data_IF_682278463008
#
_entry.id   IF_682278463008
#
_cell.length_a   1.000
_cell.length_b   1.000
_cell.length_c   1.000
_cell.angle_alpha   90.00
_cell.angle_beta   90.00
_cell.angle_gamma   90.00
#
_symmetry.space_group_name_H-M   'P 1'
#
loop_
_entity.id
_entity.type
_entity.pdbx_description
1 polymer ?
#
# COMPACT_ATOMS: atom_id res chain seq x y z
N UNK A 1 62.76 -16.89 -11.89
CA UNK A 1 62.12 -16.40 -11.09
C UNK A 1 61.26 -15.08 -10.66
N UNK A 2 60.83 -14.46 -11.69
CA UNK A 2 59.96 -13.54 -12.03
C UNK A 2 58.58 -14.06 -12.49
N UNK A 3 58.68 -14.96 -13.02
CA UNK A 3 57.28 -15.64 -13.12
C UNK A 3 56.57 -16.14 -11.83
N UNK A 4 57.16 -16.63 -10.64
CA UNK A 4 56.98 -17.25 -9.30
C UNK A 4 56.20 -16.30 -8.24
N UNK A 5 56.83 -14.62 -8.46
CA UNK A 5 56.67 -13.55 -8.26
C UNK A 5 54.92 -13.43 -8.13
N UNK A 6 54.79 -13.27 -9.30
CA UNK A 6 53.83 -12.51 -10.20
C UNK A 6 52.44 -13.47 -10.02
N UNK A 7 52.66 -14.97 -9.44
CA UNK A 7 51.81 -15.62 -9.30
C UNK A 7 51.23 -15.44 -7.49
N UNK A 8 52.15 -15.07 -7.00
CA UNK A 8 51.92 -14.69 -5.41
C UNK A 8 51.07 -13.46 -5.00
N UNK A 9 51.51 -12.52 -6.01
CA UNK A 9 51.20 -10.78 -6.35
C UNK A 9 49.54 -11.02 -6.44
N UNK A 10 49.09 -12.11 -7.64
CA UNK A 10 47.82 -11.99 -7.66
C UNK A 10 47.12 -12.83 -7.17
N UNK A 11 47.12 -14.18 -6.42
CA UNK A 11 47.05 -14.68 -5.22
C UNK A 11 45.97 -13.92 -4.07
N UNK A 12 47.36 -13.21 -3.11
CA UNK A 12 47.16 -12.30 -2.16
C UNK A 12 45.93 -10.71 -2.88
N UNK A 13 45.78 -10.94 -4.10
CA UNK A 13 44.74 -9.25 -4.45
C UNK A 13 43.44 -10.34 -4.45
N UNK A 14 43.44 -11.73 -5.16
CA UNK A 14 42.65 -12.60 -5.02
C UNK A 14 41.87 -12.39 -3.45
N UNK A 15 42.85 -13.22 -2.70
CA UNK A 15 42.45 -13.16 -1.15
C UNK A 15 42.07 -11.91 -0.32
N UNK A 16 42.61 -10.78 -0.71
CA UNK A 16 42.10 -9.38 0.01
C UNK A 16 40.91 -9.16 -0.78
N UNK A 17 40.81 -9.63 -2.20
CA UNK A 17 39.39 -9.06 -2.49
C UNK A 17 38.00 -9.93 -1.96
N UNK A 18 38.18 -11.07 -1.57
CA UNK A 18 37.19 -12.17 -1.29
C UNK A 18 37.38 -11.70 0.36
N UNK A 19 37.98 -11.43 0.79
CA UNK A 19 38.27 -10.84 2.49
C UNK A 19 37.29 -9.70 2.43
N UNK A 20 37.87 -8.62 1.67
CA UNK A 20 36.53 -7.93 1.42
C UNK A 20 35.18 -8.05 0.73
N UNK A 21 35.06 -8.94 0.33
CA UNK A 21 33.70 -9.13 -0.39
C UNK A 21 32.75 -9.58 0.90
N UNK A 22 33.77 -10.09 1.75
CA UNK A 22 32.91 -11.78 3.00
C UNK A 22 33.15 -10.15 4.19
N UNK A 23 33.47 -9.40 4.19
CA UNK A 23 34.02 -8.59 5.29
C UNK A 23 32.37 -7.48 4.93
N UNK A 24 32.30 -7.04 3.65
CA UNK A 24 31.21 -6.02 3.01
C UNK A 24 29.68 -6.68 3.21
N UNK A 25 29.88 -8.58 3.05
CA UNK A 25 28.39 -9.07 3.09
C UNK A 25 27.91 -8.96 4.49
N UNK A 26 29.09 -9.44 5.88
CA UNK A 26 29.12 -9.23 7.40
C UNK A 26 28.52 -7.88 7.60
N UNK A 27 28.69 -6.98 7.00
CA UNK A 27 28.35 -5.58 7.56
C UNK A 27 26.96 -5.14 7.05
N UNK A 28 26.63 -5.42 5.78
CA UNK A 28 25.46 -5.64 5.09
C UNK A 28 24.41 -6.48 5.79
N UNK A 29 24.88 -7.52 6.45
CA UNK A 29 24.21 -8.39 6.99
C UNK A 29 23.37 -7.42 8.76
N UNK A 30 24.71 -6.84 9.16
CA UNK A 30 24.47 -6.36 10.55
C UNK A 30 23.43 -5.41 10.26
N UNK A 31 23.03 -4.72 9.43
CA UNK A 31 22.79 -3.53 9.04
C UNK A 31 21.39 -4.34 9.01
N UNK A 32 21.06 -5.14 7.99
CA UNK A 32 19.53 -5.37 7.51
C UNK A 32 19.35 -5.95 9.06
N UNK A 33 20.25 -6.69 9.56
CA UNK A 33 19.64 -7.09 11.21
C UNK A 33 19.24 -6.39 12.38
N UNK A 34 19.89 -5.47 12.22
CA UNK A 34 19.52 -3.98 13.18
C UNK A 34 18.55 -3.17 12.93
N UNK A 35 18.22 -3.06 11.36
CA UNK A 35 17.41 -2.37 10.89
C UNK A 35 15.81 -3.48 11.23
N UNK A 36 15.64 -4.61 10.93
CA UNK A 36 15.06 -5.80 11.15
C UNK A 36 14.41 -5.89 12.93
N UNK A 37 15.15 -5.90 14.12
CA UNK A 37 15.43 -5.43 15.51
C UNK A 37 14.71 -4.00 15.62
N UNK A 38 15.13 -2.93 14.86
CA UNK A 38 14.82 -2.02 15.25
C UNK A 38 13.07 -1.78 14.64
N UNK A 39 12.51 -2.46 13.99
CA UNK A 39 11.04 -2.25 13.38
C UNK A 39 10.32 -3.83 14.67
N UNK A 40 10.63 -5.06 14.65
CA UNK A 40 9.90 -6.12 15.58
C UNK A 40 9.98 -5.68 17.21
N UNK A 41 11.07 -4.77 17.74
CA UNK A 41 10.85 -4.61 18.64
C UNK A 41 9.49 -3.42 19.17
N UNK A 42 9.21 -2.60 18.37
CA UNK A 42 8.03 -1.76 18.69
C UNK A 42 6.61 -2.75 18.35
N UNK A 43 6.53 -3.27 17.38
CA UNK A 43 5.94 -4.62 17.18
C UNK A 43 5.49 -5.55 17.54
N UNK A 44 6.44 -6.20 18.84
CA UNK A 44 6.36 -7.23 20.22
C UNK A 44 5.67 -6.14 21.09
N UNK A 45 6.56 -4.90 21.51
CA UNK A 45 5.75 -4.00 22.48
C UNK A 45 4.26 -3.95 22.18
N UNK A 46 3.68 -3.53 20.94
CA UNK A 46 2.16 -3.79 20.56
C UNK A 46 1.85 -4.93 21.08
N UNK A 47 1.75 -6.51 20.66
CA UNK A 47 1.85 -7.55 20.51
C UNK A 47 1.21 -7.90 21.98
N UNK A 48 2.70 -7.86 23.04
CA UNK A 48 2.80 -8.03 24.25
C UNK A 48 1.51 -7.16 25.13
N UNK A 49 1.72 -5.57 24.60
CA UNK A 49 0.45 -5.13 25.75
C UNK A 49 -0.64 -5.16 25.56
N UNK A 50 -0.92 -5.91 24.02
CA UNK A 50 -2.78 -6.18 23.60
C UNK A 50 -2.63 -7.16 24.18
N UNK A 51 -1.95 -8.25 24.51
CA UNK A 51 -2.40 -9.26 25.11
C UNK A 51 -2.07 -9.19 27.10
N UNK A 52 -2.04 -8.08 27.26
CA UNK A 52 -1.77 -7.83 29.09
C UNK A 52 -3.26 -7.46 29.47
N UNK A 53 -3.11 -8.15 30.97
CA UNK A 53 -4.05 -7.51 31.52
C UNK A 53 -4.15 -5.92 31.75
N UNK A 54 -5.50 -5.38 31.68
CA UNK A 54 -5.34 -3.78 31.95
C UNK A 54 -5.00 -3.29 33.29
N UNK A 55 -4.94 -4.31 34.27
CA UNK A 55 -4.62 -4.23 35.78
C UNK A 55 -3.03 -4.42 35.71
N UNK A 56 -2.93 -5.03 34.96
CA UNK A 56 -0.67 -5.09 35.03
C UNK A 56 -0.44 -4.06 34.35
N UNK A 57 -0.99 -3.95 33.10
CA UNK A 57 -0.24 -2.91 31.84
C UNK A 57 -0.70 -1.34 32.95
N UNK A 58 -1.77 -1.02 33.04
CA UNK A 58 -2.01 0.25 33.62
C UNK A 58 -1.11 1.02 34.87
N UNK A 59 -1.09 -0.38 35.95
CA UNK A 59 -0.08 0.42 37.07
C UNK A 59 1.04 -0.30 37.22
N UNK A 60 1.81 -1.20 36.29
CA UNK A 60 3.21 -1.57 36.37
C UNK A 60 4.30 -0.63 35.40
N UNK A 61 5.41 -0.79 35.82
CA UNK A 61 6.38 -0.64 34.58
C UNK A 61 6.24 -1.33 33.45
N UNK A 62 6.92 -0.94 32.38
CA UNK A 62 6.65 -2.15 31.60
C UNK A 62 7.40 -3.37 31.34
N UNK A 63 6.53 -4.82 31.10
CA UNK A 63 7.02 -5.95 31.43
C UNK A 63 7.43 -6.41 30.04
N UNK A 64 8.82 -7.28 29.37
CA UNK A 64 9.14 -7.80 28.53
C UNK A 64 7.73 -9.12 28.13
N UNK A 65 7.10 -9.42 29.20
CA UNK A 65 6.34 -10.80 29.89
C UNK A 65 5.26 -10.36 30.66
N UNK A 66 4.18 -10.69 30.27
CA UNK A 66 2.94 -10.43 31.36
C UNK A 66 3.07 -10.98 32.67
N UNK A 67 3.33 -10.89 33.42
CA UNK A 67 3.34 -11.52 34.90
C UNK A 67 2.12 -12.35 35.35
N UNK A 68 0.79 -11.83 35.30
CA UNK A 68 -1.00 -12.69 35.63
C UNK A 68 -1.24 -13.63 33.89
N UNK A 69 0.00 -13.58 33.13
CA UNK A 69 -0.16 -14.31 31.92
C UNK A 69 -0.67 -13.55 30.73
N UNK A 70 -0.92 -14.27 29.55
CA UNK A 70 -1.54 -14.17 28.50
C UNK A 70 -3.19 -13.75 28.79
N UNK A 71 -3.54 -12.84 28.06
CA UNK A 71 -5.19 -12.71 27.87
C UNK A 71 -5.65 -12.05 26.59
N UNK A 72 -6.75 -12.14 26.20
CA UNK A 72 -7.37 -12.04 25.03
C UNK A 72 -8.42 -10.88 25.25
N UNK A 73 -8.87 -10.66 26.57
CA UNK A 73 -10.32 -9.90 26.71
C UNK A 73 -9.89 -7.84 26.51
N UNK A 74 -8.69 -7.71 26.12
CA UNK A 74 -8.83 -6.47 25.24
C UNK A 74 -9.11 -6.66 24.35
N UNK A 75 -8.98 -7.67 23.28
CA UNK A 75 -9.66 -7.88 21.84
C UNK A 75 -11.19 -8.07 21.74
N UNK A 76 -11.51 -8.79 22.82
CA UNK A 76 -12.88 -9.18 23.18
C UNK A 76 -13.84 -7.82 23.65
N UNK A 77 -13.40 -7.16 24.01
CA UNK A 77 -13.61 -6.02 24.23
C UNK A 77 -13.45 -4.74 23.35
N UNK A 78 -12.70 -4.81 22.81
CA UNK A 78 -12.47 -3.85 21.24
C UNK A 78 -13.39 -4.29 20.71
N UNK A 79 -13.77 -5.35 20.04
CA UNK A 79 -14.74 -5.99 19.26
C UNK A 79 -16.25 -6.31 19.69
N UNK A 80 -16.57 -6.33 20.94
CA UNK A 80 -17.88 -6.14 21.23
C UNK A 80 -18.09 -4.66 22.18
N UNK A 81 -17.22 -4.16 22.77
CA UNK A 81 -17.43 -2.54 23.05
C UNK A 81 -18.07 -1.53 21.74
N UNK A 82 -19.28 -1.11 21.89
CA UNK A 82 -19.32 0.56 21.00
C UNK A 82 -19.14 1.93 21.96
N UNK A 83 -18.29 2.23 21.99
CA UNK A 83 -18.12 3.56 22.80
C UNK A 83 -17.90 4.65 21.65
N UNK A 84 -18.77 6.00 22.58
CA UNK A 84 -19.30 6.88 21.58
C UNK A 84 -19.48 6.20 20.37
N UNK A 85 -20.12 5.14 20.02
CA UNK A 85 -21.19 5.03 18.65
C UNK A 85 -19.63 4.44 17.85
N UNK A 86 -18.50 3.92 17.59
CA UNK A 86 -17.67 3.25 17.21
C UNK A 86 -17.92 2.09 16.92
N UNK A 87 -17.84 1.43 16.10
CA UNK A 87 -18.09 0.19 16.21
C UNK A 87 -16.25 -0.42 14.99
N UNK A 88 -15.77 -0.93 15.22
CA UNK A 88 -14.17 -1.07 14.86
C UNK A 88 -14.16 -2.02 13.76
N UNK A 89 -15.53 -3.47 14.04
CA UNK A 89 -15.49 -4.60 12.90
C UNK A 89 -16.11 -3.77 11.98
N UNK A 90 -17.61 -2.97 12.67
CA UNK A 90 -18.36 -2.06 10.98
C UNK A 90 -17.28 -1.45 9.99
N UNK A 91 -16.64 -0.85 11.20
CA UNK A 91 -15.29 0.10 10.19
C UNK A 91 -14.38 -0.70 9.54
N UNK A 92 -13.95 -1.50 9.87
CA UNK A 92 -13.46 -2.47 8.78
C UNK A 92 -14.02 -2.83 7.75
N UNK A 93 -15.44 -3.25 8.09
CA UNK A 93 -15.88 -3.96 6.74
C UNK A 93 -16.26 -2.48 5.68
N UNK A 94 -16.62 -1.08 6.61
CA UNK A 94 -16.36 0.13 5.39
C UNK A 94 -15.35 0.37 4.61
N UNK A 95 -14.45 0.65 5.68
CA UNK A 95 -12.75 0.49 4.37
C UNK A 95 -12.70 -0.76 3.70
N UNK A 96 -13.16 -1.83 3.76
CA UNK A 96 -13.25 -2.65 2.98
C UNK A 96 -14.22 -2.26 1.38
N UNK A 97 -15.35 -2.07 1.74
CA UNK A 97 -16.14 -1.98 1.01
C UNK A 97 -16.29 -0.74 -0.20
N UNK A 98 -15.50 0.25 0.81
CA UNK A 98 -15.42 1.65 0.03
C UNK A 98 -14.02 1.48 -1.11
N UNK A 99 -13.21 1.10 -0.06
CA UNK A 99 -11.92 1.34 -1.23
C UNK A 99 -11.82 -0.14 -1.97
N UNK A 100 -11.76 -1.26 -1.86
CA UNK A 100 -11.42 -2.68 -2.59
C UNK A 100 -12.07 -2.12 -3.49
N UNK A 101 -13.69 -2.23 -3.96
CA UNK A 101 -14.44 -2.01 -5.22
C UNK A 101 -13.98 -0.88 -6.18
N UNK A 102 -13.93 0.37 -5.50
CA UNK A 102 -13.43 1.67 -6.32
C UNK A 102 -12.21 1.32 -6.60
N UNK A 103 -11.14 1.06 -5.47
CA UNK A 103 -9.67 1.00 -6.27
C UNK A 103 -9.37 -0.15 -7.67
N UNK A 104 -10.59 -1.45 -7.37
CA UNK A 104 -10.32 -2.26 -8.83
C UNK A 104 -11.12 -1.40 -9.90
N UNK A 105 -11.82 -0.88 -9.95
CA UNK A 105 -12.03 -0.14 -11.11
C UNK A 105 -11.48 0.99 -11.46
N UNK A 106 -10.79 1.82 -10.47
CA UNK A 106 -9.98 2.79 -10.24
C UNK A 106 -8.28 2.58 -11.55
N UNK A 107 -7.96 0.72 -10.70
CA UNK A 107 -6.76 0.68 -11.86
C UNK A 107 -7.71 0.10 -13.00
N UNK A 108 -8.72 -0.11 -13.70
CA UNK A 108 -8.99 -0.72 -14.66
C UNK A 108 -9.24 0.57 -15.59
N UNK A 109 -10.12 1.57 -14.91
CA UNK A 109 -9.67 2.94 -15.70
C UNK A 109 -8.55 3.32 -16.18
N UNK A 110 -7.56 4.15 -15.06
CA UNK A 110 -6.11 4.21 -15.47
C UNK A 110 -5.82 2.61 -16.32
N UNK A 111 -5.67 1.88 -16.09
CA UNK A 111 -5.43 0.65 -17.68
C UNK A 111 -5.72 0.98 -18.91
N UNK A 112 -6.86 1.53 -18.95
CA UNK A 112 -7.67 1.87 -20.34
C UNK A 112 -6.61 3.28 -20.50
N UNK A 113 -6.90 4.47 -19.76
CA UNK A 113 -6.04 5.32 -20.02
C UNK A 113 -4.51 5.30 -20.24
N UNK A 114 -3.94 4.38 -19.54
CA UNK A 114 -2.40 4.02 -19.76
C UNK A 114 -2.38 3.38 -21.05
N UNK A 115 -3.39 2.51 -21.36
CA UNK A 115 -3.18 1.93 -22.77
C UNK A 115 -3.19 3.03 -23.82
N UNK A 116 -4.17 3.70 -24.10
CA UNK A 116 -4.47 4.89 -24.70
C UNK A 116 -2.88 6.02 -24.90
N UNK A 117 -2.45 6.44 -23.64
CA UNK A 117 -1.25 6.84 -23.95
C UNK A 117 0.01 6.33 -24.27
N UNK A 118 0.03 4.76 -23.95
CA UNK A 118 1.49 4.35 -24.40
C UNK A 118 1.38 3.44 -26.11
N UNK A 119 -0.04 3.28 -26.61
CA UNK A 119 0.02 2.30 -27.95
C UNK A 119 -1.27 3.23 -29.23
N UNK A 120 -1.81 4.71 -28.72
CA UNK A 120 -2.96 4.99 -29.21
C UNK A 120 -2.22 6.45 -29.77
N UNK A 121 -2.50 6.81 -31.01
CA UNK A 121 -1.94 8.20 -31.49
C UNK A 121 -3.18 8.76 -31.47
N UNK A 122 -3.76 10.19 -31.00
CA UNK A 122 -4.78 10.72 -30.63
C UNK A 122 -4.14 12.33 -30.94
N UNK A 123 -5.08 13.61 -31.06
CA UNK A 123 -4.74 14.83 -30.76
C UNK A 123 -4.97 15.13 -29.62
N UNK A 124 -3.97 15.57 -29.11
CA UNK A 124 -3.52 16.47 -27.75
C UNK A 124 -2.81 15.41 -26.68
N UNK A 125 -2.23 14.63 -27.30
CA UNK A 125 -1.66 13.23 -26.47
C UNK A 125 -0.75 13.87 -25.54
N UNK A 126 0.20 14.77 -26.07
CA UNK A 126 1.82 14.98 -25.55
C UNK A 126 1.53 16.18 -24.36
N UNK A 127 0.52 17.13 -24.82
CA UNK A 127 -0.01 18.37 -23.98
C UNK A 127 -1.04 17.49 -22.57
N UNK A 128 -1.99 16.82 -23.60
CA UNK A 128 -3.06 16.06 -21.99
C UNK A 128 -1.83 15.33 -20.91
N UNK A 129 -0.93 14.72 -21.47
CA UNK A 129 -0.13 13.91 -20.50
C UNK A 129 0.91 15.01 -19.69
N UNK A 130 0.98 15.76 -20.35
CA UNK A 130 2.04 17.27 -19.60
C UNK A 130 1.38 17.74 -18.24
N UNK A 131 -0.12 17.58 -18.64
CA UNK A 131 -0.75 18.46 -17.54
C UNK A 131 -1.26 17.58 -16.82
N UNK A 132 -1.42 16.09 -16.89
CA UNK A 132 -1.43 15.07 -15.83
C UNK A 132 -0.52 14.76 -15.17
N UNK A 133 0.85 14.72 -15.48
CA UNK A 133 2.64 14.73 -14.62
C UNK A 133 2.66 16.25 -14.10
N UNK A 134 2.12 17.52 -14.52
CA UNK A 134 2.53 18.41 -13.29
C UNK A 134 1.10 18.33 -12.62
N UNK A 135 -0.02 17.69 -12.88
CA UNK A 135 -0.90 17.65 -11.49
C UNK A 135 -0.60 16.72 -10.58
N UNK A 136 0.50 15.85 -11.03
CA UNK A 136 0.90 14.94 -9.60
C UNK A 136 1.73 15.99 -8.75
N UNK A 137 2.80 17.10 -8.56
CA UNK A 137 3.36 17.98 -8.23
C UNK A 137 2.43 18.53 -7.20
N UNK A 138 1.43 19.05 -7.19
CA UNK A 138 0.19 19.12 -6.46
C UNK A 138 -0.01 18.55 -5.47
N UNK A 139 0.53 19.06 -4.11
CA UNK A 139 -0.24 18.32 -2.53
C UNK A 139 -1.66 17.96 -2.47
N UNK A 140 -1.90 17.41 -2.36
CA UNK A 140 -3.22 16.60 -2.02
C UNK A 140 -3.97 17.14 -0.99
N UNK A 141 -3.47 17.68 -0.12
CA UNK A 141 -4.08 18.46 0.94
C UNK A 141 -3.95 19.70 0.65
N UNK A 142 -3.91 20.65 -0.74
CA UNK A 142 -4.30 21.67 -0.92
C UNK A 142 -5.66 21.79 -1.26
N UNK A 143 -5.86 20.58 -1.98
CA UNK A 143 -7.50 20.59 -2.85
C UNK A 143 -8.58 19.71 -1.89
N UNK A 144 -7.95 19.98 -0.40
CA UNK A 144 -8.90 19.26 0.69
C UNK A 144 -10.60 20.35 0.83
N UNK A 145 -10.14 21.49 1.01
CA UNK A 145 -10.78 22.26 1.52
C UNK A 145 -11.71 22.53 0.60
N UNK A 146 -11.17 23.03 -0.42
CA UNK A 146 -11.86 23.14 -1.95
C UNK A 146 -13.10 22.08 -2.41
N UNK A 147 -12.57 20.80 -2.37
CA UNK A 147 -13.24 19.38 -2.02
C UNK A 147 -14.30 19.39 -1.08
N UNK A 148 -14.22 19.93 0.39
CA UNK A 148 -15.31 19.74 0.61
C UNK A 148 -16.33 20.74 0.81
N UNK A 149 -15.81 21.75 0.33
CA UNK A 149 -17.17 22.67 -0.07
C UNK A 149 -17.81 22.36 -1.28
N UNK A 150 -16.99 21.89 -2.46
CA UNK A 150 -17.83 21.67 -3.42
C UNK A 150 -18.76 20.27 -3.01
N UNK A 151 -18.16 18.83 -2.15
CA UNK A 151 -19.31 17.81 -1.92
C UNK A 151 -20.49 18.46 -0.89
N UNK A 152 -19.97 19.69 -0.30
CA UNK A 152 -21.01 19.79 0.57
C UNK A 152 -22.34 20.47 -0.46
N UNK A 153 -21.74 21.41 -0.91
CA UNK A 153 -22.68 21.91 -1.78
C UNK A 153 -23.63 20.66 -2.71
N UNK A 154 -22.95 19.88 -3.43
CA UNK A 154 -23.71 19.15 -3.79
C UNK A 154 -24.23 17.57 -3.10
N UNK A 155 -24.33 17.82 -1.51
CA UNK A 155 -25.03 17.19 -0.94
C UNK A 155 -24.47 15.49 -0.81
N UNK A 156 -22.96 15.56 -0.88
CA UNK A 156 -22.35 14.07 -0.72
C UNK A 156 -21.55 13.85 0.73
N UNK A 157 -21.25 15.04 1.32
CA UNK A 157 -20.53 15.01 2.64
C UNK A 157 -21.93 13.95 3.34
N UNK A 158 -21.23 13.29 4.28
CA UNK A 158 -21.65 12.43 5.49
C UNK A 158 -22.02 11.29 4.58
N UNK A 159 -21.81 11.03 3.50
CA UNK A 159 -21.41 9.53 2.42
C UNK A 159 -20.66 9.01 2.13
N UNK A 160 -20.63 8.05 1.71
CA UNK A 160 -19.16 7.18 1.11
C UNK A 160 -19.02 7.93 -0.04
N UNK A 161 -19.60 9.05 -0.88
CA UNK A 161 -19.47 9.27 -2.33
C UNK A 161 -17.90 9.94 -2.63
N UNK A 162 -18.02 11.00 -1.43
CA UNK A 162 -16.43 11.84 -1.75
C UNK A 162 -15.19 10.85 -1.56
N UNK A 163 -15.26 9.93 -1.11
CA UNK A 163 -14.04 8.85 -1.32
C UNK A 163 -14.14 8.04 -2.05
N UNK A 164 -15.19 7.15 -2.60
CA UNK A 164 -15.39 5.94 -3.39
C UNK A 164 -15.17 6.68 -5.11
N UNK A 165 -15.84 7.71 -5.45
CA UNK A 165 -16.19 8.26 -6.61
C UNK A 165 -14.38 8.70 -7.43
N UNK A 166 -14.12 9.38 -6.68
CA UNK A 166 -12.67 9.80 -7.32
C UNK A 166 -11.68 8.93 -7.09
N UNK A 167 -11.85 7.76 -6.29
CA UNK A 167 -11.00 6.49 -6.75
C UNK A 167 -11.37 5.85 -7.75
N UNK A 168 -12.73 5.51 -7.78
CA UNK A 168 -12.98 4.71 -9.19
C UNK A 168 -12.53 5.41 -10.45
N UNK A 169 -12.50 6.72 -10.63
CA UNK A 169 -11.69 7.45 -11.77
C UNK A 169 -10.31 7.37 -11.91
N UNK A 170 -9.86 6.45 -11.11
CA UNK A 170 -8.50 5.90 -11.07
C UNK A 170 -7.25 6.98 -10.76
N UNK A 171 -6.25 6.74 -10.59
CA UNK A 171 -5.05 7.89 -10.44
C UNK A 171 -3.81 8.01 -11.38
N UNK A 172 -3.34 8.91 -11.23
CA UNK A 172 -2.36 9.18 -11.98
C UNK A 172 -0.98 8.48 -11.90
N UNK A 173 -0.58 8.29 -10.51
CA UNK A 173 0.64 7.64 -10.52
C UNK A 173 -0.02 6.22 -10.94
N UNK A 174 -1.49 5.27 -10.61
CA UNK A 174 -1.70 4.25 -11.98
C UNK A 174 -1.04 4.55 -13.29
N UNK A 175 -1.87 5.45 -14.06
CA UNK A 175 -1.67 5.99 -15.46
C UNK A 175 -0.44 6.00 -15.55
N UNK A 176 0.44 6.57 -15.32
CA UNK A 176 2.03 6.23 -15.54
C UNK A 176 2.72 5.38 -15.47
N UNK A 177 2.41 4.66 -13.86
CA UNK A 177 3.11 3.31 -14.15
C UNK A 177 2.68 1.85 -15.10
N UNK A 178 1.18 2.14 -15.12
CA UNK A 178 1.05 0.92 -16.43
C UNK A 178 1.15 1.56 -17.46
N UNK A 179 1.25 2.85 -17.62
CA UNK A 179 2.03 3.42 -19.44
C UNK A 179 3.49 2.56 -19.60
N UNK A 180 4.07 3.15 -18.65
CA UNK A 180 5.65 2.53 -18.73
C UNK A 180 5.63 0.84 -19.03
N UNK A 181 4.68 -0.24 -18.07
CA UNK A 181 4.44 -1.38 -18.33
C UNK A 181 4.55 -1.85 -19.37
N UNK A 182 3.34 -0.87 -19.96
CA UNK A 182 2.16 -1.36 -21.04
C UNK A 182 3.52 -0.57 -22.87
N UNK A 183 4.32 0.46 -22.37
CA UNK A 183 5.37 0.92 -23.81
C UNK A 183 6.40 -0.56 -23.63
N UNK A 184 6.47 -1.37 -22.54
CA UNK A 184 7.56 -2.70 -22.88
C UNK A 184 7.32 -3.17 -23.34
N UNK A 185 5.70 -3.64 -23.81
CA UNK A 185 5.12 -4.72 -24.64
C UNK A 185 5.91 -4.48 -25.63
N UNK A 186 6.32 -5.48 -26.52
CA UNK A 186 6.31 -5.16 -28.07
C UNK A 186 5.49 -4.60 -28.92
N UNK A 187 5.74 -3.90 -29.90
CA UNK A 187 4.80 -3.17 -30.86
C UNK A 187 4.11 -4.68 -32.05
N UNK A 188 4.51 -5.64 -32.39
CA UNK A 188 4.42 -6.82 -33.19
C UNK A 188 3.45 -7.61 -32.52
N UNK A 189 3.15 -7.44 -31.45
CA UNK A 189 1.92 -8.38 -30.59
C UNK A 189 0.50 -7.02 -30.84
N UNK A 190 1.13 -6.47 -31.02
CA UNK A 190 -0.34 -4.83 -31.67
C UNK A 190 -0.45 -5.61 -32.80
N UNK A 191 0.33 -5.39 -33.87
CA UNK A 191 0.60 -5.54 -34.94
C UNK A 191 0.19 -6.88 -35.81
N UNK A 192 0.24 -7.73 -35.45
CA UNK A 192 -0.41 -8.97 -35.35
C UNK A 192 -2.14 -9.26 -35.27
N UNK A 193 -2.40 -8.75 -33.98
CA UNK A 193 -3.24 -8.49 -33.29
C UNK A 193 -4.62 -7.95 -34.52
N UNK A 194 -4.16 -6.58 -35.11
CA UNK A 194 -4.79 -5.82 -35.87
C UNK A 194 -5.08 -6.78 -37.80
N UNK A 195 -4.05 -7.43 -38.01
CA UNK A 195 -4.45 -8.45 -38.74
C UNK A 195 -5.17 -9.22 -38.77
N UNK A 196 -5.26 -9.84 -37.85
CA UNK A 196 -5.96 -10.69 -37.02
C UNK A 196 -7.64 -9.76 -36.86
N UNK A 197 -7.78 -8.53 -37.02
CA UNK A 197 -9.04 -7.73 -37.38
C UNK A 197 -9.59 -7.11 -36.07
N UNK A 198 -8.22 -7.00 -34.74
CA UNK A 198 -9.05 -6.81 -33.88
C UNK A 198 -8.87 -4.92 -33.83
N UNK A 199 -9.58 -4.81 -32.99
CA UNK A 199 -9.63 -3.03 -33.32
C UNK A 199 -9.22 -2.54 -31.90
N UNK A 200 -8.34 -1.45 -31.40
CA UNK A 200 -7.68 -0.74 -30.08
C UNK A 200 -8.62 -1.38 -28.65
N UNK A 201 -9.66 -1.70 -28.77
CA UNK A 201 -10.60 -1.59 -27.55
C UNK A 201 -10.54 -3.69 -26.77
N UNK A 202 -10.36 -4.46 -28.54
CA UNK A 202 -10.11 -5.47 -28.39
C UNK A 202 -8.81 -5.78 -27.84
N UNK A 203 -8.14 -5.52 -29.00
CA UNK A 203 -6.33 -5.63 -28.27
C UNK A 203 -6.00 -5.28 -26.82
N UNK A 204 -6.65 -4.22 -26.49
CA UNK A 204 -6.53 -3.95 -25.09
C UNK A 204 -6.93 -4.83 -24.34
N UNK A 205 -8.32 -5.35 -24.42
CA UNK A 205 -9.26 -6.49 -23.62
C UNK A 205 -8.46 -7.77 -23.30
N UNK A 206 -8.29 -7.93 -25.03
CA UNK A 206 -7.56 -9.61 -25.23
C UNK A 206 -6.46 -10.34 -25.16
N UNK A 207 -5.11 -9.28 -25.57
CA UNK A 207 -3.84 -9.21 -25.14
C UNK A 207 -2.99 -7.93 -24.26
N UNK A 208 -3.12 -6.86 -24.06
CA UNK A 208 -2.43 -6.22 -22.79
C UNK A 208 -3.38 -6.18 -21.25
N UNK A 209 -4.34 -6.43 -21.39
CA UNK A 209 -5.28 -6.48 -19.94
C UNK A 209 -4.61 -7.89 -19.42
N UNK A 210 -4.72 -8.76 -20.37
CA UNK A 210 -3.96 -10.20 -19.39
C UNK A 210 -2.36 -10.67 -19.26
N UNK A 211 -1.82 -10.10 -20.13
CA UNK A 211 -0.42 -9.84 -19.65
C UNK A 211 -0.01 -8.84 -18.69
N UNK A 212 -0.87 -8.02 -18.40
CA UNK A 212 -0.32 -6.99 -17.74
C UNK A 212 -0.78 -7.48 -16.01
N UNK A 213 -1.79 -8.42 -16.00
CA UNK A 213 -2.17 -9.06 -15.15
C UNK A 213 -1.39 -8.60 -13.49
N UNK A 214 -0.03 -8.69 -13.23
CA UNK A 214 0.67 -8.48 -12.61
C UNK A 214 1.32 -7.54 -12.41
N UNK A 215 1.14 -6.05 -12.97
CA UNK A 215 0.75 -5.41 -12.90
C UNK A 215 -0.14 -4.18 -12.18
N UNK A 216 -1.43 -4.69 -13.35
CA UNK A 216 -2.95 -4.83 -12.33
C UNK A 216 -2.93 -4.93 -10.93
N UNK A 217 -2.35 -6.36 -10.85
CA UNK A 217 -2.39 -6.53 -8.98
C UNK A 217 -1.61 -5.79 -8.46
N UNK A 218 -0.62 -5.75 -8.79
CA UNK A 218 0.55 -4.62 -7.59
C UNK A 218 -0.10 -3.40 -7.93
N UNK A 219 -0.54 -2.20 -8.93
CA UNK A 219 -1.14 -1.17 -8.69
C UNK A 219 -2.24 -1.43 -7.47
N UNK A 220 -3.36 -2.45 -7.51
CA UNK A 220 -4.45 -2.91 -6.74
C UNK A 220 -4.28 -2.54 -5.42
N UNK A 221 -2.88 -3.72 -5.14
CA UNK A 221 -2.50 -3.81 -4.08
C UNK A 221 -1.82 -3.24 -3.80
N UNK A 222 -1.40 -1.48 -3.88
CA UNK A 222 -0.60 -0.76 -3.55
C UNK A 222 -1.61 0.30 -2.87
N UNK A 223 -2.66 0.42 -3.90
CA UNK A 223 -3.77 1.84 -3.73
C UNK A 223 -4.68 1.34 -2.70
N UNK A 224 -4.87 -0.10 -2.17
CA UNK A 224 -5.66 -0.34 -1.46
C UNK A 224 -5.02 -0.34 -0.15
N UNK A 225 -3.84 -0.77 -0.02
CA UNK A 225 -3.07 -0.27 0.59
C UNK A 225 -2.99 1.07 1.62
N UNK A 226 -2.73 1.60 0.46
CA UNK A 226 -2.86 3.39 0.62
C UNK A 226 -4.25 4.04 1.15
N UNK A 227 -5.46 3.43 0.65
CA UNK A 227 -7.25 3.46 1.23
C UNK A 227 -7.08 3.39 2.41
N UNK A 228 -6.69 1.73 2.42
CA UNK A 228 -7.09 1.54 4.01
C UNK A 228 -6.41 2.12 5.05
N UNK A 229 -5.29 3.00 4.86
CA UNK A 229 -4.53 3.74 5.96
C UNK A 229 -4.93 5.28 5.58
N UNK A 230 -5.87 5.73 4.77
CA UNK A 230 -6.39 6.97 4.95
C UNK A 230 -7.05 7.28 5.69
N UNK A 231 -6.76 8.41 6.59
CA UNK A 231 -7.71 9.22 7.72
C UNK A 231 -8.24 10.36 6.99
N UNK A 232 -7.32 11.59 6.69
CA UNK A 232 -7.48 12.37 6.29
C UNK A 232 -8.81 13.19 5.45
N UNK A 233 -8.70 12.30 4.74
CA UNK A 233 -10.13 12.53 3.78
C UNK A 233 -11.07 11.76 4.25
N UNK A 234 -11.23 10.78 4.76
CA UNK A 234 -12.72 10.21 5.30
C UNK A 234 -13.04 10.60 7.06
N UNK A 235 -11.84 11.48 7.67
CA UNK A 235 -12.24 12.39 8.71
C UNK A 235 -13.08 13.64 8.01
N UNK A 236 -12.48 14.39 7.10
CA UNK A 236 -13.21 15.25 6.62
C UNK A 236 -14.24 15.29 5.69
N UNK A 237 -14.97 14.08 5.19
CA UNK A 237 -16.50 13.53 4.83
C UNK A 237 -17.30 12.84 5.22
N UNK A 238 -17.01 12.17 6.46
CA UNK A 238 -17.31 11.49 7.29
C UNK A 238 -17.69 11.98 8.95
N UNK A 239 -19.10 11.99 8.96
CA UNK A 239 -19.24 12.69 10.28
C UNK A 239 -20.01 11.68 10.86
N UNK A 240 -20.85 10.72 10.59
CA UNK A 240 -21.65 9.86 11.02
C UNK A 240 -20.76 8.43 11.65
N UNK A 241 -20.82 7.94 12.68
CA UNK A 241 -19.86 6.65 13.25
C UNK A 241 -20.58 5.60 12.02
N UNK A 242 -21.29 5.34 11.97
CA UNK A 242 -21.68 4.41 11.15
C UNK A 242 -20.85 4.38 9.91
N UNK A 243 -20.49 5.66 9.32
CA UNK A 243 -19.63 5.46 8.07
C UNK A 243 -18.22 5.44 7.78
N UNK A 244 -17.88 5.58 9.22
CA UNK A 244 -16.50 5.75 9.69
C UNK A 244 -15.46 4.60 9.28
N UNK A 245 -14.63 4.98 8.44
CA UNK A 245 -13.28 3.88 8.39
C UNK A 245 -13.03 3.57 8.98
N UNK A 246 -11.85 2.59 9.27
CA UNK A 246 -11.29 2.14 10.64
C UNK A 246 -10.35 2.83 10.86
N UNK A 247 -9.29 3.47 9.98
CA UNK A 247 -8.92 4.66 10.49
C UNK A 247 -9.55 6.16 11.47
N UNK A 248 -10.48 6.32 11.17
CA UNK A 248 -11.22 7.13 11.95
C UNK A 248 -11.51 6.56 13.01
N UNK A 249 -12.32 5.51 13.03
CA UNK A 249 -12.15 4.45 14.49
C UNK A 249 -11.74 4.38 15.64
N UNK A 250 -10.18 4.01 14.75
CA UNK A 250 -9.42 3.81 15.63
C UNK A 250 -9.15 4.99 16.48
N UNK A 251 -9.04 5.89 15.77
CA UNK A 251 -8.15 7.46 16.16
C UNK A 251 -9.29 7.56 17.62
N UNK A 252 -10.98 7.60 17.33
CA UNK A 252 -11.74 7.95 18.28
C UNK A 252 -11.72 6.94 19.49
N UNK A 253 -11.47 5.46 19.13
CA UNK A 253 -11.40 4.63 20.20
C UNK A 253 -10.05 4.48 20.95
N UNK A 254 -8.89 5.31 20.40
CA UNK A 254 -7.67 5.38 21.01
C UNK A 254 -8.24 6.59 22.16
N UNK A 255 -9.00 7.74 21.41
CA UNK A 255 -9.17 8.58 22.28
C UNK A 255 -10.01 8.53 23.41
N UNK A 256 -10.84 7.52 23.32
CA UNK A 256 -11.74 7.01 24.69
C UNK A 256 -10.88 6.23 25.25
N UNK A 257 -10.17 5.59 25.23
CA UNK A 257 -9.73 4.42 26.41
C UNK A 257 -8.28 5.45 25.91
N UNK A 258 -7.82 6.91 26.82
CA UNK A 258 -6.76 6.75 27.18
C UNK A 258 -5.76 6.38 28.33
N UNK A 259 -6.50 5.96 28.87
CA UNK A 259 -5.86 5.14 30.18
C UNK A 259 -5.74 3.43 30.05
N UNK A 260 -6.74 3.03 28.99
CA UNK A 260 -6.16 1.43 29.03
C UNK A 260 -5.37 0.84 27.61
N UNK A 261 -3.59 0.97 27.99
CA UNK A 261 -2.81 0.46 27.06
C UNK A 261 -3.44 -0.75 26.63
N UNK A 262 -3.60 -1.83 27.17
CA UNK A 262 -4.28 -2.81 26.01
C UNK A 262 -5.01 -2.48 25.23
N UNK A 263 -5.90 -2.20 25.24
CA UNK A 263 -7.11 -2.09 24.69
C UNK A 263 -7.07 -1.01 23.57
N UNK A 264 -6.04 -0.32 23.73
CA UNK A 264 -5.39 0.60 22.45
C UNK A 264 -5.09 0.06 21.73
N UNK A 265 -4.07 -1.18 22.03
CA UNK A 265 -2.73 -2.10 21.40
C UNK A 265 -3.14 -2.77 20.63
N UNK A 266 -4.79 -3.37 21.47
CA UNK A 266 -5.53 -4.50 20.71
C UNK A 266 -6.42 -3.59 19.61
N UNK A 267 -6.98 -2.58 19.76
CA UNK A 267 -7.82 -2.25 18.08
C UNK A 267 -6.82 -1.81 17.32
N UNK A 268 -5.25 -1.18 17.44
CA UNK A 268 -4.21 -1.35 16.85
C UNK A 268 -3.77 -2.78 16.05
N UNK A 269 -3.94 -3.82 16.60
CA UNK A 269 -3.43 -4.90 16.15
C UNK A 269 -4.73 -5.43 14.99
N UNK A 270 -5.72 -5.46 15.48
CA UNK A 270 -7.25 -5.57 14.81
C UNK A 270 -7.51 -4.63 13.54
N UNK A 271 -6.67 -3.49 13.73
CA UNK A 271 -6.28 -3.03 11.90
C UNK A 271 -5.12 -3.64 11.19
N UNK A 272 -4.12 -3.79 12.00
CA UNK A 272 -2.73 -4.41 11.57
C UNK A 272 -2.92 -5.79 10.87
N UNK A 273 -3.11 -6.48 11.40
CA UNK A 273 -3.20 -7.64 11.24
C UNK A 273 -3.95 -8.15 9.66
N UNK A 274 -5.46 -7.99 9.59
CA UNK A 274 -5.32 -8.10 7.88
C UNK A 274 -5.05 -7.40 7.13
N UNK A 275 -4.41 -6.22 7.11
CA UNK A 275 -3.34 -5.18 6.02
C UNK A 275 -1.79 -6.27 6.25
N UNK A 276 -1.72 -6.58 7.04
CA UNK A 276 -0.29 -7.25 7.16
C UNK A 276 -0.97 -8.84 6.30
N UNK A 277 -1.79 -9.78 6.74
CA UNK A 277 -2.43 -10.77 5.55
C UNK A 277 -2.66 -10.60 4.19
N UNK A 278 -2.98 -9.53 4.01
CA UNK A 278 -3.14 -9.12 2.73
C UNK A 278 -2.07 -8.73 2.18
N UNK A 279 -1.05 -8.02 2.96
CA UNK A 279 0.42 -7.57 1.76
C UNK A 279 0.98 -9.02 1.88
N UNK A 280 1.03 -9.73 3.11
CA UNK A 280 1.73 -11.20 2.31
C UNK A 280 1.47 -11.99 1.36
N UNK A 281 -0.06 -12.12 1.37
CA UNK A 281 -0.46 -13.01 0.20
C UNK A 281 -0.07 -11.65 -1.59
N UNK A 282 0.14 -10.34 -0.86
CA UNK A 282 0.47 -9.54 -1.76
C UNK A 282 1.59 -9.63 -2.61
N UNK A 283 2.16 -9.69 -1.47
CA UNK A 283 4.34 -8.82 -2.08
C UNK A 283 4.71 -9.36 -3.07
N UNK A 284 4.08 -11.23 -3.81
CA UNK A 284 4.86 -11.22 -5.05
C UNK A 284 4.26 -10.62 -6.42
N UNK A 285 3.20 -10.38 -6.43
CA UNK A 285 2.35 -9.39 -6.99
C UNK A 285 3.08 -7.77 -7.37
N UNK A 286 3.44 -7.49 -6.08
CA UNK A 286 4.08 -6.21 -6.52
C UNK A 286 5.77 -6.36 -6.85
N UNK A 287 6.36 -7.50 -5.85
CA UNK A 287 7.65 -7.40 -6.80
C UNK A 287 7.67 -7.50 -8.20
N UNK A 288 6.64 -8.38 -8.73
CA UNK A 288 6.78 -8.91 -10.13
C UNK A 288 6.39 -7.69 -11.24
N UNK A 289 5.36 -7.12 -10.63
CA UNK A 289 5.15 -5.36 -11.58
C UNK A 289 6.07 -4.80 -11.41
N UNK A 290 6.63 -4.48 -10.17
CA UNK A 290 8.03 -3.55 -10.38
C UNK A 290 8.95 -4.13 -11.02
N UNK A 291 9.55 -5.04 -11.03
CA UNK A 291 10.65 -5.43 -11.79
C UNK A 291 10.31 -5.88 -13.02
N UNK A 292 9.43 -5.73 -13.57
CA UNK A 292 9.11 -5.91 -15.00
C UNK A 292 9.29 -4.18 -15.82
N UNK A 293 8.16 -3.66 -14.66
CA UNK A 293 8.20 -2.40 -15.28
C UNK A 293 9.84 -1.14 -15.25
N UNK A 294 10.28 -1.78 -14.35
CA UNK A 294 11.72 -1.39 -14.50
C UNK A 294 13.05 -1.87 -15.43
N UNK A 295 12.64 -2.86 -16.40
CA UNK A 295 12.98 -3.80 -17.50
C UNK A 295 14.21 -4.51 -17.16
N UNK A 296 14.54 -5.09 -15.97
CA UNK A 296 15.18 -5.97 -14.87
C UNK A 296 14.19 -7.39 -15.51
N UNK A 297 14.89 -7.65 -16.75
CA UNK A 297 14.87 -9.55 -17.65
C UNK A 297 15.53 -9.86 -16.37
N UNK A 298 14.33 -10.54 -16.05
CA UNK A 298 14.64 -12.09 -15.07
C UNK A 298 14.94 -13.52 -16.15
#
# INVERSE_FOLDING_TARGET
MKTRKMNRVSLEKVDAAKKRWRDAKVGSFLIVLLNVLFVLVPLYIVIITSLTSSVEANNAAFSWWPKDGLTIDAYVKALTRKMAGVDLFRSFINTVVFYMPANAIGVLISAMAAFAYAKTDFVLKKPMFAILMASMTMPNTVGLMASFLLYDKIGWVNTPLPIVLPIMLGSIGQVFFLKQFFEGIPKELMEAARIDGLGNFGIFVKIFLPISIPALLSQFILGFIAGYNDYMGPLLYLMNSKNYTLPIALAFFAEAYVQDWPLRMAGAMIATIPLLIFYLFGQKYILKGVAISSGLKG
#
